data_IF_512936030110
#
_entry.id   IF_512936030110
#
_cell.length_a   1.000
_cell.length_b   1.000
_cell.length_c   1.000
_cell.angle_alpha   90.00
_cell.angle_beta   90.00
_cell.angle_gamma   90.00
#
_symmetry.space_group_name_H-M   'P 1'
#
loop_
_entity.id
_entity.type
_entity.pdbx_description
1 polymer ?
#
# COMPACT_ATOMS: atom_id res chain seq x y z
N UNK A 1 -11.90 44.91 58.83
CA UNK A 1 -12.91 44.57 57.31
C UNK A 1 -12.21 43.18 56.52
N UNK A 2 -12.67 42.34 55.87
CA UNK A 2 -11.87 41.22 55.46
C UNK A 2 -12.87 41.55 53.95
N UNK A 3 -11.39 41.42 53.14
CA UNK A 3 -11.79 41.65 51.73
C UNK A 3 -12.38 39.85 51.37
N UNK A 4 -13.52 40.14 50.44
CA UNK A 4 -13.94 39.10 49.48
C UNK A 4 -12.91 38.56 48.49
N UNK A 5 -12.41 37.01 48.44
CA UNK A 5 -12.02 37.29 47.16
C UNK A 5 -13.14 36.75 46.16
N UNK A 6 -12.99 37.70 44.88
CA UNK A 6 -13.58 36.79 43.67
C UNK A 6 -13.09 36.10 43.74
N UNK A 7 -13.67 34.85 43.33
CA UNK A 7 -13.91 33.81 42.47
C UNK A 7 -14.10 34.33 40.99
N UNK A 8 -13.25 34.23 40.34
CA UNK A 8 -13.52 34.28 38.73
C UNK A 8 -14.18 32.63 38.24
N UNK A 9 -15.07 33.11 37.39
CA UNK A 9 -15.65 31.07 36.90
C UNK A 9 -14.40 31.12 35.68
N UNK A 10 -13.45 29.76 36.15
CA UNK A 10 -13.02 29.61 35.37
C UNK A 10 -14.29 28.60 34.38
N UNK A 11 -15.03 29.29 33.28
CA UNK A 11 -15.82 28.32 32.48
C UNK A 11 -14.85 28.19 31.38
N UNK A 12 -13.27 27.91 31.35
CA UNK A 12 -12.76 27.22 29.86
C UNK A 12 -13.74 25.71 29.22
N UNK A 13 -15.17 26.60 29.08
CA UNK A 13 -15.48 25.42 27.35
C UNK A 13 -14.48 24.86 26.95
N UNK A 14 -14.14 24.32 27.64
CA UNK A 14 -12.70 22.88 26.17
C UNK A 14 -13.97 22.92 24.63
N UNK A 15 -14.36 24.01 23.67
CA UNK A 15 -14.48 23.34 22.58
C UNK A 15 -14.12 22.28 22.09
N UNK A 16 -14.57 21.34 22.01
CA UNK A 16 -14.46 20.59 21.27
C UNK A 16 -14.60 21.19 19.94
N UNK A 17 -13.35 21.09 19.26
CA UNK A 17 -13.02 21.00 18.01
C UNK A 17 -14.14 19.82 17.73
N UNK A 18 -15.09 19.97 16.85
CA UNK A 18 -16.04 19.40 15.87
C UNK A 18 -15.03 18.31 14.71
N UNK A 19 -14.65 17.50 15.19
CA UNK A 19 -13.83 16.15 14.36
C UNK A 19 -14.22 16.48 12.55
N UNK A 20 -13.18 17.37 12.14
CA UNK A 20 -12.94 17.47 10.71
C UNK A 20 -13.99 16.05 9.77
N UNK A 21 -14.91 16.26 8.68
CA UNK A 21 -15.38 14.70 8.47
C UNK A 21 -14.29 14.10 8.00
N UNK A 22 -14.18 12.68 8.28
CA UNK A 22 -13.30 11.94 7.72
C UNK A 22 -13.16 11.29 5.80
N UNK A 23 -11.96 12.15 5.44
CA UNK A 23 -12.09 11.91 4.18
C UNK A 23 -11.12 10.74 3.23
N UNK A 24 -11.71 10.00 3.26
CA UNK A 24 -11.09 8.33 2.50
C UNK A 24 -11.07 8.92 0.82
N UNK A 25 -9.56 9.21 0.34
CA UNK A 25 -9.79 9.44 -1.33
C UNK A 25 -8.84 7.83 -1.69
N UNK A 26 -9.42 7.00 -1.34
CA UNK A 26 -9.09 5.04 -1.51
C UNK A 26 -8.19 4.62 -0.13
N UNK A 27 -7.28 3.68 -0.54
CA UNK A 27 -6.39 2.60 -0.28
C UNK A 27 -5.12 2.61 -0.74
N UNK A 28 -4.08 2.41 -0.13
CA UNK A 28 -2.54 1.76 -0.41
C UNK A 28 -2.23 0.56 0.03
N UNK A 29 -2.24 -0.48 -0.92
CA UNK A 29 -1.79 -1.77 -0.14
C UNK A 29 0.20 -1.83 -0.30
N UNK A 30 0.34 -2.31 0.80
CA UNK A 30 2.42 -2.24 0.21
C UNK A 30 2.02 -4.21 0.90
N UNK A 31 3.26 -4.74 0.27
CA UNK A 31 3.03 -6.09 0.41
C UNK A 31 4.63 -6.51 0.15
N UNK A 32 5.05 -7.00 1.17
CA UNK A 32 6.68 -7.54 0.73
C UNK A 32 6.85 -9.03 0.88
N UNK A 33 6.94 -9.61 -0.33
CA UNK A 33 7.30 -11.19 -0.14
C UNK A 33 8.86 -11.24 0.12
N UNK A 34 9.43 -12.60 0.76
CA UNK A 34 10.22 -12.86 1.31
C UNK A 34 10.75 -13.92 1.31
N UNK A 35 11.72 -14.56 1.13
CA UNK A 35 12.28 -16.20 0.69
C UNK A 35 11.93 -16.51 -0.85
N UNK A 36 11.72 -15.71 -1.57
CA UNK A 36 10.95 -16.19 -2.80
C UNK A 36 12.44 -16.49 -4.15
N UNK A 37 12.77 -17.10 -4.80
CA UNK A 37 13.23 -17.94 -5.31
C UNK A 37 14.12 -16.79 -6.19
N UNK A 38 15.02 -16.77 -6.01
CA UNK A 38 16.47 -15.26 -6.95
C UNK A 38 16.12 -15.77 -8.30
N UNK A 39 15.99 -16.78 -9.25
CA UNK A 39 15.69 -16.79 -10.64
C UNK A 39 14.28 -16.41 -10.93
N UNK A 40 13.48 -16.37 -9.95
CA UNK A 40 11.87 -16.40 -10.43
C UNK A 40 11.86 -14.63 -10.42
N UNK A 41 12.59 -13.92 -9.72
CA UNK A 41 12.54 -12.58 -9.39
C UNK A 41 13.24 -11.89 -10.20
N UNK A 42 14.41 -12.37 -10.93
CA UNK A 42 15.00 -11.76 -12.11
C UNK A 42 14.03 -11.52 -13.49
N UNK A 43 12.90 -12.16 -13.75
CA UNK A 43 12.18 -12.92 -14.65
C UNK A 43 11.18 -11.36 -14.88
N UNK A 44 11.52 -10.70 -15.85
CA UNK A 44 10.67 -9.65 -16.39
C UNK A 44 9.22 -10.56 -16.51
N UNK A 45 8.98 -11.25 -17.32
CA UNK A 45 7.60 -11.32 -17.96
C UNK A 45 7.04 -11.97 -16.47
N UNK A 46 7.41 -12.87 -15.50
CA UNK A 46 6.60 -13.45 -14.86
C UNK A 46 6.58 -12.34 -13.61
N UNK A 47 6.67 -11.74 -13.40
CA UNK A 47 7.05 -10.36 -12.24
C UNK A 47 5.79 -9.41 -13.10
N UNK A 48 5.53 -8.72 -14.70
CA UNK A 48 4.95 -8.29 -15.11
C UNK A 48 3.69 -9.40 -15.49
N UNK A 49 3.40 -10.61 -15.14
CA UNK A 49 2.31 -11.62 -15.20
C UNK A 49 1.62 -11.34 -14.14
N UNK A 50 1.83 -11.37 -12.86
CA UNK A 50 1.75 -11.08 -11.53
C UNK A 50 0.87 -9.88 -11.25
N UNK A 51 1.56 -8.41 -11.59
CA UNK A 51 0.85 -7.34 -11.87
C UNK A 51 -0.21 -7.13 -12.55
N UNK A 52 -0.11 -7.87 -13.57
CA UNK A 52 -1.10 -7.66 -14.68
C UNK A 52 -2.60 -8.85 -14.04
N UNK A 53 -2.45 -9.46 -13.81
CA UNK A 53 -3.33 -10.12 -12.95
C UNK A 53 -4.23 -9.76 -11.45
N UNK A 54 -3.30 -8.82 -11.19
CA UNK A 54 -3.69 -8.02 -10.04
C UNK A 54 -4.91 -6.81 -10.96
N UNK A 55 -3.84 -6.22 -11.72
CA UNK A 55 -4.79 -5.22 -11.83
C UNK A 55 -6.51 -5.84 -13.02
N UNK A 56 -6.14 -7.31 -13.61
CA UNK A 56 -6.95 -7.78 -13.83
C UNK A 56 -8.31 -8.17 -12.86
N UNK A 57 -7.96 -8.56 -12.07
CA UNK A 57 -8.67 -8.82 -11.03
C UNK A 57 -9.92 -7.86 -10.07
N UNK A 58 -8.94 -7.03 -9.78
CA UNK A 58 -9.07 -5.41 -9.50
C UNK A 58 -10.07 -4.82 -10.29
N UNK A 59 -10.09 -5.60 -11.61
CA UNK A 59 -10.54 -3.99 -12.73
C UNK A 59 -9.80 -3.05 -12.47
N UNK A 60 -8.66 -2.51 -12.26
CA UNK A 60 -8.10 -1.49 -13.18
C UNK A 60 -7.96 -1.50 -14.49
N UNK A 61 -7.69 -0.40 -14.89
CA UNK A 61 -7.46 0.07 -16.04
C UNK A 61 -5.94 0.64 -16.29
N UNK A 62 -4.81 0.41 -17.15
CA UNK A 62 -3.78 1.14 -17.08
C UNK A 62 -3.95 1.65 -18.18
N UNK A 63 -3.20 3.16 -18.00
CA UNK A 63 -2.92 4.30 -18.86
C UNK A 63 -1.75 4.08 -19.74
N UNK A 64 -1.52 3.97 -20.85
CA UNK A 64 -0.63 4.08 -21.44
C UNK A 64 0.39 2.96 -21.74
N UNK A 65 1.72 2.76 -22.10
CA UNK A 65 2.66 1.56 -22.17
C UNK A 65 3.50 1.68 -20.49
N UNK A 66 2.97 0.46 -19.74
CA UNK A 66 4.04 0.67 -18.28
C UNK A 66 5.79 0.49 -18.90
N UNK A 67 6.27 1.54 -17.88
CA UNK A 67 7.61 1.15 -18.19
C UNK A 67 8.12 -0.06 -17.32
N UNK A 68 8.93 -0.88 -17.53
CA UNK A 68 9.51 -1.60 -16.80
C UNK A 68 11.04 -1.83 -17.21
N UNK A 69 11.97 -1.78 -16.30
CA UNK A 69 13.51 -2.54 -16.24
C UNK A 69 14.03 -3.55 -15.85
N UNK A 70 14.79 -4.48 -16.55
CA UNK A 70 15.64 -5.03 -15.98
C UNK A 70 17.55 -4.53 -15.89
N UNK A 71 17.37 -4.39 -14.18
CA UNK A 71 19.06 -4.01 -14.08
C UNK A 71 19.84 -5.09 -14.09
N UNK A 72 21.02 -4.67 -14.27
CA UNK A 72 22.25 -5.39 -14.25
C UNK A 72 22.32 -6.40 -13.16
N UNK A 73 23.49 -6.97 -12.98
CA UNK A 73 23.64 -8.03 -12.32
C UNK A 73 23.37 -7.27 -10.75
N UNK A 74 22.29 -7.74 -9.58
CA UNK A 74 21.81 -8.88 -9.49
C UNK A 74 20.58 -9.12 -10.26
N UNK A 75 20.39 -8.42 -11.22
CA UNK A 75 19.63 -8.60 -12.19
C UNK A 75 17.84 -8.31 -11.75
N UNK A 76 17.62 -7.00 -10.68
CA UNK A 76 16.59 -6.98 -10.57
C UNK A 76 15.61 -5.84 -11.23
N UNK A 77 13.93 -6.57 -10.89
CA UNK A 77 13.20 -6.46 -11.79
C UNK A 77 12.21 -5.17 -11.58
N UNK A 78 12.50 -3.69 -11.85
CA UNK A 78 11.25 -2.59 -11.65
C UNK A 78 10.39 -2.30 -12.77
N UNK A 79 8.59 -2.74 -12.57
CA UNK A 79 7.76 -2.21 -13.18
C UNK A 79 7.21 -1.35 -12.44
N UNK A 80 6.19 -0.27 -13.89
CA UNK A 80 5.64 0.66 -12.76
C UNK A 80 4.23 0.54 -13.98
N UNK A 81 3.30 0.62 -13.16
CA UNK A 81 1.68 0.96 -13.79
C UNK A 81 1.03 2.26 -13.58
N UNK A 82 0.76 3.20 -14.42
CA UNK A 82 -0.06 4.42 -14.46
C UNK A 82 -1.31 3.39 -14.53
N UNK A 83 -2.37 4.00 -13.41
CA UNK A 83 -3.71 3.26 -13.77
C UNK A 83 -4.54 4.53 -13.71
N UNK A 84 -5.56 4.22 -14.40
CA UNK A 84 -7.08 5.34 -13.73
C UNK A 84 -7.15 5.55 -12.56
N UNK A 85 -7.15 4.52 -11.55
CA UNK A 85 -6.97 4.73 -10.38
C UNK A 85 -6.15 4.79 -9.37
N UNK A 86 -4.96 5.53 -9.80
CA UNK A 86 -3.83 5.60 -9.28
C UNK A 86 -2.41 5.03 -9.67
N UNK A 87 -2.06 4.04 -9.32
CA UNK A 87 -0.90 3.03 -9.93
C UNK A 87 -0.71 1.87 -9.04
N UNK A 88 0.31 0.70 -9.91
CA UNK A 88 1.13 0.08 -9.09
C UNK A 88 2.26 -0.37 -9.34
N UNK A 89 3.28 0.12 -8.36
CA UNK A 89 4.73 -0.20 -9.04
C UNK A 89 5.20 -1.74 -8.08
N UNK A 90 6.21 -2.08 -8.41
CA UNK A 90 7.05 -3.43 -7.95
C UNK A 90 8.38 -3.25 -8.30
N UNK A 91 8.88 -3.64 -7.06
CA UNK A 91 10.74 -4.03 -7.02
C UNK A 91 10.82 -5.17 -6.60
N UNK A 92 11.98 -6.04 -7.69
CA UNK A 92 12.28 -7.38 -7.17
C UNK A 92 13.91 -6.88 -6.65
N UNK A 93 14.15 -7.37 -5.82
CA UNK A 93 15.88 -7.58 -5.05
C UNK A 93 16.12 -9.33 -4.88
N UNK A 94 16.93 -9.85 -6.20
CA UNK A 94 16.83 -11.40 -6.31
C UNK A 94 18.09 -11.68 -5.39
N UNK A 95 18.87 -10.74 -4.75
CA UNK A 95 19.83 -11.17 -3.65
C UNK A 95 19.63 -11.18 -2.42
N UNK A 96 18.13 -10.76 -2.15
CA UNK A 96 17.85 -10.79 -0.69
C UNK A 96 16.21 -11.37 -0.85
N UNK A 97 16.24 -12.32 -1.84
CA UNK A 97 15.09 -13.11 -2.30
C UNK A 97 13.44 -12.48 -1.71
N UNK A 98 13.68 -10.86 -2.34
CA UNK A 98 12.55 -10.00 -1.81
C UNK A 98 12.11 -9.62 -3.14
N UNK A 99 10.54 -8.94 -3.21
CA UNK A 99 9.91 -8.63 -3.95
C UNK A 99 9.05 -7.59 -3.03
N UNK A 100 8.69 -6.27 -3.73
CA UNK A 100 8.18 -5.01 -2.67
C UNK A 100 7.30 -5.00 -4.19
N UNK A 101 5.61 -4.69 -3.61
CA UNK A 101 4.43 -4.23 -4.55
C UNK A 101 4.24 -2.94 -3.71
N UNK A 102 3.09 -1.86 -4.64
CA UNK A 102 2.83 -0.73 -3.80
C UNK A 102 1.37 -0.71 -4.86
N UNK A 103 0.58 -0.91 -4.53
CA UNK A 103 -1.19 -0.05 -4.67
C UNK A 103 -1.46 0.55 -4.07
N UNK A 104 -2.00 1.48 -4.86
CA UNK A 104 -2.43 2.84 -4.86
C UNK A 104 -3.61 2.99 -5.50
N UNK A 105 -4.81 2.67 -4.63
CA UNK A 105 -6.09 2.98 -5.77
C UNK A 105 -6.91 4.60 -5.11
N UNK A 106 -7.36 4.96 -5.80
CA UNK A 106 -8.68 5.94 -5.65
C UNK A 106 -9.94 5.08 -5.01
N UNK A 107 -10.26 4.37 -5.03
CA UNK A 107 -11.51 3.61 -4.46
C UNK A 107 -11.27 2.24 -3.84
N UNK A 108 -12.13 1.98 -3.07
CA UNK A 108 -12.15 0.76 -2.59
C UNK A 108 -12.46 -0.20 -4.34
N UNK A 109 -11.62 -1.67 -3.78
CA UNK A 109 -11.31 -2.67 -4.36
C UNK A 109 -11.70 -3.77 -3.71
N UNK A 110 -11.52 -4.81 -4.66
CA UNK A 110 -12.22 -6.22 -4.00
C UNK A 110 -10.27 -6.70 -3.53
N UNK A 111 -10.32 -7.61 -2.39
CA UNK A 111 -9.00 -8.11 -1.88
C UNK A 111 -8.35 -9.35 -2.96
N UNK A 112 -7.29 -8.60 -3.66
CA UNK A 112 -6.69 -10.33 -4.05
C UNK A 112 -5.55 -10.54 -2.98
N UNK A 113 -5.84 -12.05 -3.56
CA UNK A 113 -5.31 -12.61 -2.30
C UNK A 113 -3.75 -12.96 -2.66
N UNK A 114 -2.43 -11.77 -2.06
CA UNK A 114 -1.66 -12.14 -2.69
C UNK A 114 -0.68 -12.83 -1.83
N UNK A 115 -1.06 -13.29 -0.94
CA UNK A 115 -0.42 -13.85 0.13
C UNK A 115 -0.31 -15.86 -0.50
N UNK A 116 -1.66 -16.60 -0.95
CA UNK A 116 -1.29 -17.39 -1.68
C UNK A 116 -0.81 -17.18 -3.25
N UNK A 117 -0.86 -16.19 -3.46
CA UNK A 117 -0.42 -15.85 -5.04
C UNK A 117 0.97 -15.61 -5.21
N UNK A 118 1.80 -14.85 -4.33
CA UNK A 118 3.34 -15.09 -4.35
C UNK A 118 3.44 -16.22 -3.92
N UNK A 119 2.98 -16.97 -3.08
CA UNK A 119 3.90 -18.16 -2.23
C UNK A 119 3.95 -19.37 -3.53
N UNK A 120 2.77 -18.95 -4.19
CA UNK A 120 2.60 -19.92 -5.64
C UNK A 120 3.90 -19.54 -6.60
N UNK A 121 3.73 -18.03 -6.85
CA UNK A 121 4.37 -17.60 -8.14
C UNK A 121 5.27 -17.54 -8.06
N UNK A 122 5.76 -16.15 -6.78
CA UNK A 122 7.66 -16.45 -6.42
C UNK A 122 8.01 -17.35 -5.35
N UNK A 123 7.50 -18.33 -5.37
CA UNK A 123 8.26 -19.07 -3.69
C UNK A 123 8.40 -18.42 -2.69
N UNK A 124 7.24 -17.17 -2.65
CA UNK A 124 7.71 -16.60 -1.11
C UNK A 124 7.54 -17.20 0.00
N UNK A 125 8.42 -17.53 0.87
CA UNK A 125 8.20 -17.99 2.25
C UNK A 125 7.08 -17.40 3.34
N UNK A 126 7.48 -15.96 3.17
CA UNK A 126 6.74 -15.01 4.34
C UNK A 126 6.29 -13.70 3.02
N UNK A 127 5.21 -13.64 2.98
CA UNK A 127 4.10 -12.30 2.54
C UNK A 127 3.32 -11.43 3.64
N UNK A 128 4.31 -10.48 3.94
CA UNK A 128 3.42 -9.62 4.90
C UNK A 128 2.42 -8.19 4.10
N UNK A 129 1.38 -7.92 3.87
CA UNK A 129 0.58 -7.28 3.55
C UNK A 129 0.14 -6.21 4.44
N UNK A 130 -0.04 -4.97 4.00
CA UNK A 130 -0.35 -3.93 4.74
C UNK A 130 -1.14 -2.77 3.98
N UNK A 131 -2.75 -2.92 4.55
CA UNK A 131 -3.46 -1.77 3.86
C UNK A 131 -4.07 -0.57 4.45
N UNK A 132 -3.39 0.79 4.15
CA UNK A 132 -3.85 2.03 4.43
C UNK A 132 -4.67 2.72 3.90
N UNK A 133 -5.88 3.04 4.85
CA UNK A 133 -6.52 4.12 4.12
C UNK A 133 -6.17 5.52 3.98
N UNK A 134 -6.04 6.39 2.95
CA UNK A 134 -5.50 7.44 2.73
C UNK A 134 -6.35 8.30 2.58
N UNK A 135 -6.02 9.87 2.88
CA UNK A 135 -6.71 10.71 3.03
C UNK A 135 -5.74 11.70 4.20
N UNK A 136 -7.02 12.88 4.12
CA UNK A 136 -6.01 13.95 5.26
C UNK A 136 -6.54 13.75 6.80
N UNK A 137 -7.51 12.83 7.08
CA UNK A 137 -7.71 12.81 8.35
C UNK A 137 -8.06 10.87 8.37
N UNK A 138 -7.21 10.51 8.03
CA UNK A 138 -7.09 8.37 8.73
C UNK A 138 -6.83 8.53 10.01
N UNK A 139 -7.70 7.69 10.46
CA UNK A 139 -7.62 7.64 12.40
C UNK A 139 -6.26 6.68 12.52
N UNK A 140 -5.99 6.74 13.39
CA UNK A 140 -5.13 6.09 13.73
C UNK A 140 -5.37 4.26 14.25
N UNK A 141 -5.35 3.60 13.43
CA UNK A 141 -5.90 1.99 13.33
C UNK A 141 -6.45 1.48 12.48
N UNK A 142 -6.48 2.17 11.13
CA UNK A 142 -6.82 1.64 9.99
C UNK A 142 -5.78 0.87 9.05
N UNK A 143 -5.06 0.49 9.65
CA UNK A 143 -3.49 -0.58 9.45
C UNK A 143 -4.39 -2.12 9.43
N UNK A 144 -4.75 -2.68 8.55
CA UNK A 144 -4.99 -4.54 8.27
C UNK A 144 -3.65 -5.21 9.02
N UNK A 145 -3.13 -5.54 9.69
CA UNK A 145 -2.47 -6.44 10.01
C UNK A 145 -2.28 -7.64 9.66
N UNK A 146 -1.60 -8.06 9.02
CA UNK A 146 -0.81 -9.40 8.54
C UNK A 146 -1.43 -10.69 8.60
#
# INVERSE_FOLDING_TARGET
MPATPLNAPENATKQRSAAAPSISVGGQWIVDASGCDSKTLQSLSTIQSVCQDVIAALELKVIGDPPAHVFGPPHGVTALYLLSESHLAVHTYPEHGVATFNLVCCRETAVWDWQSQLQSRLSAAHVRIRHLRRGAWAEAGDEVNE
#
